data_IF_936077243588
#
_entry.id   IF_936077243588
#
_cell.length_a   1.000
_cell.length_b   1.000
_cell.length_c   1.000
_cell.angle_alpha   90.00
_cell.angle_beta   90.00
_cell.angle_gamma   90.00
#
_symmetry.space_group_name_H-M   'P 1'
#
loop_
_entity.id
_entity.type
_entity.pdbx_description
1 polymer ?
#
# COMPACT_ATOMS: atom_id res chain seq x y z
N UNK A 1 -37.05 0.51 5.09
CA UNK A 1 -35.66 0.51 6.03
C UNK A 1 -34.74 0.22 4.95
N UNK A 2 -33.82 0.05 3.64
CA UNK A 2 -32.87 -0.45 3.08
C UNK A 2 -31.60 -0.42 4.09
N UNK A 3 -31.15 -2.30 3.97
CA UNK A 3 -30.00 -2.11 4.54
C UNK A 3 -28.99 -1.98 3.43
N UNK A 4 -28.95 -0.54 3.09
CA UNK A 4 -27.97 -0.48 2.16
C UNK A 4 -26.65 0.03 3.29
N UNK A 5 -25.12 0.09 2.79
CA UNK A 5 -24.14 0.20 3.09
C UNK A 5 -22.95 -0.01 4.39
N UNK A 6 -23.08 -1.67 4.43
CA UNK A 6 -21.94 -2.23 5.11
C UNK A 6 -21.39 -2.40 3.78
N UNK A 7 -20.46 -1.82 2.95
CA UNK A 7 -19.80 -1.87 2.07
C UNK A 7 -18.25 -2.60 2.57
N UNK A 8 -18.57 -4.23 2.32
CA UNK A 8 -17.47 -4.69 2.81
C UNK A 8 -16.47 -4.42 1.67
N UNK A 9 -14.69 -4.34 2.70
CA UNK A 9 -13.84 -3.88 2.19
C UNK A 9 -13.78 -5.33 1.15
N UNK A 10 -13.23 -5.20 -0.22
CA UNK A 10 -12.50 -5.96 -0.87
C UNK A 10 -11.07 -6.04 -0.61
N UNK A 11 -10.80 -7.28 -0.80
CA UNK A 11 -8.92 -7.41 -0.13
C UNK A 11 -8.47 -8.21 -1.18
N UNK A 12 -7.48 -7.67 -2.13
CA UNK A 12 -6.56 -7.92 -3.20
C UNK A 12 -5.70 -8.75 -2.25
N UNK A 13 -5.73 -9.95 -2.19
CA UNK A 13 -4.40 -10.94 -1.68
C UNK A 13 -3.85 -11.91 -2.68
N UNK A 14 -2.41 -12.18 -2.32
CA UNK A 14 -1.77 -12.81 -3.12
C UNK A 14 -0.66 -13.56 -2.29
N UNK A 15 -0.49 -14.60 -2.23
CA UNK A 15 0.66 -15.82 -1.17
C UNK A 15 1.88 -15.43 -2.06
N UNK A 16 2.70 -16.13 -1.09
CA UNK A 16 4.42 -15.57 -0.80
C UNK A 16 5.10 -15.75 -2.11
N UNK A 17 4.60 -16.65 -2.79
CA UNK A 17 5.12 -17.61 -3.91
C UNK A 17 5.40 -17.38 -5.25
N UNK A 18 4.65 -15.45 -5.31
CA UNK A 18 4.66 -15.12 -6.21
C UNK A 18 5.40 -13.21 -5.96
N UNK A 19 5.81 -13.23 -4.85
CA UNK A 19 6.31 -11.94 -4.57
C UNK A 19 8.02 -11.66 -5.12
N UNK A 20 8.63 -10.78 -4.45
CA UNK A 20 8.20 -9.68 -4.10
C UNK A 20 7.31 -8.83 -4.69
N UNK A 21 5.79 -8.19 -3.66
CA UNK A 21 4.82 -7.43 -4.84
C UNK A 21 5.33 -5.89 -4.17
N UNK A 22 4.96 -4.76 -5.26
CA UNK A 22 4.78 -3.44 -5.10
C UNK A 22 4.19 -3.15 -3.95
N UNK A 23 4.51 -2.27 -3.15
CA UNK A 23 3.78 -1.68 -2.15
C UNK A 23 2.71 -0.86 -2.78
N UNK A 24 1.53 -0.77 -2.58
CA UNK A 24 0.12 0.25 -3.33
C UNK A 24 0.53 1.38 -3.17
N UNK A 25 1.13 2.07 -1.90
CA UNK A 25 1.57 3.00 -1.22
C UNK A 25 2.80 3.66 -2.69
N UNK A 26 4.04 3.53 -2.43
CA UNK A 26 5.16 3.79 -2.96
C UNK A 26 5.63 3.09 -4.10
N UNK A 27 4.88 1.95 -4.65
CA UNK A 27 5.54 1.01 -5.51
C UNK A 27 6.48 0.15 -5.66
N UNK A 28 7.34 0.24 -4.39
CA UNK A 28 8.41 -0.48 -4.35
C UNK A 28 8.42 -1.82 -4.00
N UNK A 29 9.29 -2.82 -4.51
CA UNK A 29 9.15 -4.35 -4.16
C UNK A 29 9.49 -4.58 -2.84
N UNK A 30 8.79 -4.24 -2.08
CA UNK A 30 8.66 -4.60 -0.68
C UNK A 30 7.86 -5.43 0.04
N UNK A 31 7.21 -6.12 -0.60
CA UNK A 31 6.38 -6.88 0.49
C UNK A 31 6.16 -8.24 0.03
N UNK A 32 6.32 -9.58 0.59
CA UNK A 32 6.53 -10.88 0.46
C UNK A 32 5.60 -11.41 -0.12
N UNK A 33 4.22 -11.11 0.26
CA UNK A 33 2.52 -11.09 -0.52
C UNK A 33 1.83 -10.04 -0.04
N UNK A 34 0.62 -9.81 -0.52
CA UNK A 34 -0.45 -9.14 -0.29
C UNK A 34 -1.58 -8.98 0.44
N UNK A 35 -1.89 -8.12 0.84
CA UNK A 35 -2.80 -8.14 2.26
C UNK A 35 -2.34 -8.77 3.06
N UNK A 36 -1.40 -9.14 3.51
CA UNK A 36 -0.53 -9.90 4.61
C UNK A 36 -0.17 -8.89 5.46
N UNK A 37 -0.49 -7.65 5.65
CA UNK A 37 -0.76 -6.94 7.04
C UNK A 37 0.90 -6.83 7.36
N UNK A 38 1.76 -6.66 6.20
CA UNK A 38 3.26 -6.33 5.90
C UNK A 38 3.42 -4.81 6.03
N UNK A 39 4.08 -4.11 7.03
CA UNK A 39 4.64 -2.81 6.61
C UNK A 39 5.87 -2.50 5.78
N UNK A 40 5.35 -1.92 4.47
CA UNK A 40 6.46 -1.47 4.09
C UNK A 40 7.70 -0.76 4.32
N UNK A 41 8.91 -0.74 4.61
CA UNK A 41 9.67 -0.35 5.28
C UNK A 41 10.60 1.17 4.56
N UNK A 42 9.78 1.46 3.04
CA UNK A 42 10.14 2.47 2.42
C UNK A 42 9.14 3.51 2.62
N UNK A 43 7.73 3.39 3.12
CA UNK A 43 6.65 4.38 3.37
C UNK A 43 5.85 4.08 4.95
N UNK A 44 6.46 2.83 4.89
CA UNK A 44 5.35 2.20 6.51
C UNK A 44 4.12 2.64 6.36
N UNK A 45 3.99 2.35 4.90
CA UNK A 45 2.37 1.81 4.44
C UNK A 45 1.96 0.03 5.19
N UNK A 46 1.08 0.13 5.83
CA UNK A 46 0.63 -1.62 5.99
C UNK A 46 -0.34 -1.76 4.80
N UNK A 47 0.22 -3.10 4.39
CA UNK A 47 -0.82 -3.75 3.21
C UNK A 47 -1.88 -4.60 3.77
N UNK A 48 -3.17 -3.99 4.13
CA UNK A 48 -4.32 -4.31 4.44
C UNK A 48 -5.62 -5.15 3.15
N UNK A 49 -4.45 -4.92 2.01
CA UNK A 49 -5.65 -5.40 1.44
C UNK A 49 -5.78 -4.15 0.18
N UNK A 50 -5.83 -3.10 0.91
CA UNK A 50 -6.53 -1.89 -0.30
C UNK A 50 -5.53 -1.56 -1.67
N UNK A 51 -6.53 -1.72 -2.11
CA UNK A 51 -6.00 -1.26 -3.66
C UNK A 51 -7.08 -0.18 -4.69
N UNK A 52 -6.54 0.07 -6.15
CA UNK A 52 -7.09 1.56 -6.67
C UNK A 52 -8.30 1.10 -6.59
N UNK A 53 -9.57 0.48 -5.96
CA UNK A 53 -11.01 0.37 -6.31
C UNK A 53 -11.36 0.89 -5.20
N UNK A 54 -10.71 0.90 -3.94
CA UNK A 54 -10.84 1.58 -2.82
C UNK A 54 -9.90 2.75 -2.27
N UNK A 55 -9.10 3.08 -3.21
CA UNK A 55 -7.92 3.93 -2.41
C UNK A 55 -8.47 5.30 -2.06
N UNK A 56 -9.47 5.77 -1.79
CA UNK A 56 -10.11 6.96 -1.50
C UNK A 56 -10.92 6.66 0.21
N UNK A 57 -10.82 5.29 0.58
CA UNK A 57 -11.32 4.97 1.76
C UNK A 57 -10.42 5.00 2.90
N UNK A 58 -11.01 5.33 4.06
CA UNK A 58 -9.73 5.51 5.43
C UNK A 58 -10.56 4.02 5.22
N UNK A 59 -9.48 3.17 6.31
CA UNK A 59 -10.05 1.47 6.45
C UNK A 59 -9.37 1.47 7.90
N UNK A 60 -8.68 2.32 8.38
CA UNK A 60 -8.18 1.88 9.97
C UNK A 60 -6.75 1.68 10.30
N UNK A 61 -7.21 1.17 11.32
CA UNK A 61 -5.67 0.41 11.86
C UNK A 61 -4.29 0.91 12.06
N UNK A 62 -3.33 0.66 12.27
CA UNK A 62 -2.54 1.11 11.62
C UNK A 62 -2.33 2.20 10.85
N UNK A 63 -2.96 2.47 9.38
CA UNK A 63 -2.61 2.91 8.70
C UNK A 63 -3.77 4.76 8.80
N UNK A 64 -4.43 4.68 10.26
CA UNK A 64 -5.08 5.21 11.03
C UNK A 64 -6.15 6.12 10.47
N UNK A 65 -5.93 7.44 10.44
CA UNK A 65 -6.61 8.20 9.12
C UNK A 65 -6.12 8.75 7.67
N UNK A 66 -5.68 7.59 7.21
CA UNK A 66 -5.10 7.82 6.22
C UNK A 66 -5.63 6.76 4.91
N UNK A 67 -6.13 7.75 3.88
CA UNK A 67 -6.25 6.71 3.00
C UNK A 67 -5.21 6.56 1.84
N UNK A 68 -5.37 5.15 1.16
CA UNK A 68 -3.91 4.60 0.32
C UNK A 68 -3.83 5.60 -0.62
N UNK A 69 -5.18 6.53 -1.25
CA UNK A 69 -4.84 8.05 -1.90
C UNK A 69 -3.94 9.02 -1.68
N UNK A 70 -3.91 9.03 0.02
CA UNK A 70 -3.81 9.85 0.31
C UNK A 70 -2.23 9.52 1.10
N UNK A 71 -1.77 8.31 1.63
CA UNK A 71 -0.80 7.82 1.08
C UNK A 71 0.60 8.15 0.31
N UNK A 72 -0.35 8.05 -0.80
CA UNK A 72 0.49 8.06 -2.42
C UNK A 72 0.97 9.55 -2.18
N UNK A 73 0.23 10.61 -2.03
CA UNK A 73 0.41 12.27 -1.87
C UNK A 73 1.55 12.31 -0.85
N UNK A 74 1.68 11.56 0.40
CA UNK A 74 2.15 12.15 1.10
C UNK A 74 3.72 11.90 0.85
N UNK A 75 3.70 10.48 0.62
CA UNK A 75 5.17 9.82 0.01
C UNK A 75 5.49 10.46 -1.31
N UNK A 76 4.94 10.99 -2.23
CA UNK A 76 5.57 11.95 -3.31
C UNK A 76 5.80 13.22 -2.09
N UNK A 77 5.47 13.92 -1.14
CA UNK A 77 5.70 15.01 -1.00
C UNK A 77 6.82 15.10 0.53
N UNK A 78 6.87 13.86 0.93
CA UNK A 78 8.06 13.80 2.30
C UNK A 78 8.01 12.19 2.24
N UNK A 79 8.08 11.12 1.16
CA UNK A 79 8.87 9.72 1.58
C UNK A 79 8.30 9.03 2.95
N UNK A 80 7.11 9.48 3.02
CA UNK A 80 6.54 8.32 3.78
C UNK A 80 4.97 8.71 3.45
N UNK A 81 3.91 7.37 4.05
CA UNK A 81 2.86 7.10 3.86
C UNK A 81 1.95 7.89 4.85
N UNK A 82 2.55 8.64 5.59
CA UNK A 82 2.48 9.44 6.85
C UNK A 82 3.36 10.04 7.58
N UNK A 83 3.15 11.54 6.93
CA UNK A 83 4.06 12.35 7.92
C UNK A 83 4.64 11.95 9.01
N UNK A 84 3.91 11.43 10.30
CA UNK A 84 3.96 10.78 11.33
C UNK A 84 5.08 9.62 11.49
N UNK A 85 5.13 8.95 10.42
CA UNK A 85 6.37 7.73 10.51
C UNK A 85 7.61 8.13 9.72
N UNK A 86 7.82 9.09 9.69
CA UNK A 86 9.24 9.68 9.04
C UNK A 86 10.36 9.27 9.53
N UNK A 87 10.16 8.93 11.28
CA UNK A 87 11.40 8.33 11.78
C UNK A 87 11.23 6.67 11.64
N UNK A 88 10.85 5.79 10.89
CA UNK A 88 10.39 4.76 10.38
C UNK A 88 11.12 4.21 8.87
N UNK A 89 10.70 5.25 8.34
CA UNK A 89 11.27 4.72 6.94
C UNK A 89 12.46 4.80 6.57
N UNK A 90 12.90 3.70 5.53
CA UNK A 90 14.51 4.33 4.69
C UNK A 90 14.41 4.04 3.28
N UNK A 91 15.76 4.97 2.72
CA UNK A 91 15.75 4.66 1.07
C UNK A 91 15.29 3.43 0.31
N UNK A 92 15.23 3.08 -0.51
CA UNK A 92 14.82 1.55 -0.98
C UNK A 92 15.85 1.16 -1.44
N UNK A 93 16.17 -0.07 -1.20
CA UNK A 93 17.31 -0.92 -1.80
C UNK A 93 17.24 -0.99 -3.47
N UNK A 94 18.11 -1.25 -3.82
CA UNK A 94 18.24 -0.98 -5.73
C UNK A 94 17.58 -2.15 -6.33
N UNK A 95 17.15 -3.35 -5.40
CA UNK A 95 16.54 -4.86 -5.44
C UNK A 95 14.88 -4.40 -5.43
N UNK A 96 14.85 -3.01 -5.18
CA UNK A 96 13.48 -3.01 -4.65
C UNK A 96 12.78 -1.85 -5.44
N UNK A 97 13.47 -1.78 -6.51
CA UNK A 97 12.82 -0.99 -7.75
C UNK A 97 12.56 -2.17 -9.09
N UNK A 98 11.12 -1.75 -9.27
CA UNK A 98 10.81 -2.55 -10.11
C UNK A 98 11.36 -2.29 -11.54
N UNK A 99 11.92 -3.38 -11.69
CA UNK A 99 12.60 -3.56 -12.78
C UNK A 99 11.26 -3.29 -14.01
N UNK A 100 11.56 -2.53 -14.88
CA UNK A 100 10.38 -1.80 -15.62
C UNK A 100 9.74 -2.47 -16.93
N UNK A 101 8.71 -3.50 -16.62
CA UNK A 101 7.91 -4.14 -17.28
C UNK A 101 6.77 -4.65 -15.89
N UNK A 102 6.42 -4.46 -15.54
CA UNK A 102 4.69 -4.44 -14.62
C UNK A 102 4.05 -3.37 -15.01
N UNK A 103 3.03 -4.02 -16.08
CA UNK A 103 1.66 -3.45 -15.95
C UNK A 103 1.03 -2.06 -17.10
N UNK A 104 1.67 -2.64 -18.13
CA UNK A 104 1.13 -1.49 -19.46
C UNK A 104 0.29 -3.43 -20.07
N UNK A 105 -0.37 -3.42 -19.61
CA UNK A 105 -1.41 -4.26 -20.59
C UNK A 105 -1.86 -3.24 -22.20
N UNK A 106 -1.88 -3.31 -22.97
CA UNK A 106 -2.23 -2.62 -24.42
C UNK A 106 -3.67 -2.08 -24.73
#
# INVERSE_FOLDING_TARGET
MRWDDAAQFVNVNRGPDGGPYACPCCGFLTLGERGGYEICDVCFWEDDGQDEHDAGRVRGGPNRNVSLLEARRNFTACGAADPRDLRHVRPPLPEEHPSGDQGRTS
#
